data_IF_049264177140
#
_entry.id   IF_049264177140
#
_cell.length_a   1.000
_cell.length_b   1.000
_cell.length_c   1.000
_cell.angle_alpha   90.00
_cell.angle_beta   90.00
_cell.angle_gamma   90.00
#
_symmetry.space_group_name_H-M   'P 1'
#
loop_
_entity.id
_entity.type
_entity.pdbx_description
1 polymer ?
#
# COMPACT_ATOMS: atom_id res chain seq x y z
N UNK A 1 14.19 -15.92 -1.93
CA UNK A 1 13.90 -14.45 -1.33
C UNK A 1 12.67 -15.64 -0.79
N UNK A 2 12.49 -15.72 0.87
CA UNK A 2 11.53 -15.92 1.83
C UNK A 2 10.12 -15.02 1.20
N UNK A 3 9.24 -15.84 0.50
CA UNK A 3 7.71 -14.97 0.43
C UNK A 3 7.35 -14.67 2.28
N UNK A 4 7.00 -13.61 2.18
CA UNK A 4 6.08 -12.98 3.72
C UNK A 4 4.80 -13.43 3.02
N UNK A 5 4.30 -14.87 3.58
CA UNK A 5 2.80 -15.31 3.71
C UNK A 5 2.14 -14.24 4.49
N UNK A 6 1.04 -13.17 3.56
CA UNK A 6 0.05 -12.34 5.21
C UNK A 6 -1.10 -13.07 4.75
N UNK A 7 -1.98 -13.13 6.02
CA UNK A 7 -3.61 -13.12 6.00
C UNK A 7 -3.94 -12.74 5.09
N UNK A 8 -4.78 -13.19 3.92
CA UNK A 8 -5.75 -12.80 3.37
C UNK A 8 -6.98 -11.41 3.65
N UNK A 9 -6.93 -10.55 2.76
CA UNK A 9 -7.95 -9.58 3.40
C UNK A 9 -7.46 -8.62 5.25
N UNK A 10 -6.43 -9.13 5.67
CA UNK A 10 -5.58 -8.26 6.43
C UNK A 10 -5.51 -6.64 6.17
N UNK A 11 -4.84 -6.37 4.94
CA UNK A 11 -4.64 -5.22 4.41
C UNK A 11 -5.37 -4.92 3.13
N UNK A 12 -5.60 -3.21 3.14
CA UNK A 12 -6.10 -2.50 2.21
C UNK A 12 -4.95 -1.79 1.68
N UNK A 13 -5.61 -1.49 0.29
CA UNK A 13 -4.43 -0.65 -0.78
C UNK A 13 -4.89 0.59 -0.52
N UNK A 14 -4.37 1.87 -0.63
CA UNK A 14 -5.27 3.05 -1.21
C UNK A 14 -4.41 4.07 -1.83
N UNK A 15 -5.46 4.03 -3.20
CA UNK A 15 -4.10 4.70 -4.07
C UNK A 15 -4.72 6.59 -3.43
N UNK A 16 -3.58 7.62 -3.45
CA UNK A 16 -3.80 8.42 -3.01
C UNK A 16 -3.55 10.16 -4.29
N UNK A 17 -4.18 10.36 -4.70
CA UNK A 17 -3.69 11.78 -5.77
C UNK A 17 -4.09 12.61 -5.14
N UNK A 18 -2.89 13.33 -5.04
CA UNK A 18 -2.72 14.90 -4.37
C UNK A 18 -2.34 16.05 -5.31
N UNK A 19 -2.80 16.79 -5.94
CA UNK A 19 -2.51 18.09 -6.18
C UNK A 19 -1.39 19.05 -6.31
N UNK A 20 -0.61 19.04 -6.93
CA UNK A 20 0.53 19.84 -6.56
C UNK A 20 -0.16 21.35 -6.30
N UNK A 21 -0.74 22.02 -5.21
CA UNK A 21 -0.70 23.32 -5.38
C UNK A 21 0.32 23.59 -4.35
N UNK A 22 1.00 25.25 -4.65
CA UNK A 22 2.02 25.98 -3.91
C UNK A 22 1.11 26.26 -2.52
N UNK A 23 0.95 25.75 -1.36
CA UNK A 23 0.72 25.84 -0.33
C UNK A 23 -0.90 24.88 0.19
N UNK A 24 -0.12 24.45 1.19
CA UNK A 24 -0.74 23.49 2.44
C UNK A 24 -2.01 24.02 2.46
N UNK A 25 -3.32 22.92 2.29
CA UNK A 25 -4.59 23.20 2.49
C UNK A 25 -5.82 22.46 2.03
N UNK A 26 -6.22 21.69 2.81
CA UNK A 26 -6.92 20.59 2.27
C UNK A 26 -7.06 19.79 0.92
N UNK A 27 -6.37 18.61 0.88
CA UNK A 27 -6.52 18.13 -0.23
C UNK A 27 -7.53 17.53 -0.27
N UNK A 28 -8.53 17.17 -1.78
CA UNK A 28 -9.74 16.56 -2.28
C UNK A 28 -9.08 15.05 -2.65
N UNK A 29 -8.44 14.35 -1.51
CA UNK A 29 -7.80 13.31 -1.83
C UNK A 29 -8.84 11.72 -2.18
N UNK A 30 -8.98 11.80 -3.86
CA UNK A 30 -9.70 10.45 -4.41
C UNK A 30 -9.44 8.86 -3.51
N UNK A 31 -9.81 8.71 -2.50
CA UNK A 31 -9.08 7.15 -1.82
C UNK A 31 -9.75 6.46 -3.01
N UNK A 32 -8.72 5.61 -3.38
CA UNK A 32 -9.66 4.00 -4.30
C UNK A 32 -8.82 3.06 -3.41
N UNK A 33 -9.96 2.21 -2.86
CA UNK A 33 -9.15 1.47 -1.93
C UNK A 33 -10.07 0.12 -2.55
N UNK A 34 -8.55 -0.93 -2.94
CA UNK A 34 -8.42 -1.98 -3.21
C UNK A 34 -7.81 -2.78 -2.07
N UNK A 35 -8.88 -4.12 -1.62
CA UNK A 35 -9.06 -5.35 -0.70
C UNK A 35 -8.19 -6.34 -1.82
N UNK A 36 -6.91 -6.51 -1.76
CA UNK A 36 -5.86 -7.07 -2.66
C UNK A 36 -5.76 -8.49 -1.88
N UNK A 37 -6.29 -9.64 -2.20
CA UNK A 37 -5.48 -10.73 -1.98
C UNK A 37 -3.85 -10.90 -2.52
N UNK A 38 -3.11 -10.77 -2.12
CA UNK A 38 -1.58 -10.57 -2.17
C UNK A 38 -1.39 -10.97 -4.00
N UNK A 39 -0.63 -9.81 -4.79
CA UNK A 39 -0.48 -9.80 -5.74
C UNK A 39 -1.67 -10.29 -7.04
N UNK A 40 -2.00 -8.88 -7.29
CA UNK A 40 -1.66 -8.37 -8.12
C UNK A 40 -0.89 -7.14 -8.19
N UNK A 41 -0.12 -6.71 -9.14
CA UNK A 41 0.09 -4.76 -9.51
C UNK A 41 -0.75 -4.12 -9.08
N UNK A 42 -0.75 -3.43 -8.77
CA UNK A 42 -1.81 -2.71 -8.95
C UNK A 42 -1.74 -1.53 -9.74
N UNK A 43 -2.96 -1.60 -10.45
CA UNK A 43 -3.08 -0.45 -11.61
C UNK A 43 -4.46 0.77 -11.33
N UNK A 44 -3.93 1.89 -12.00
CA UNK A 44 -5.20 2.47 -11.39
C UNK A 44 -5.14 3.81 -12.58
N UNK A 45 -6.67 3.58 -13.51
CA UNK A 45 -6.53 5.04 -14.46
C UNK A 45 -7.43 5.99 -13.63
N UNK A 46 -7.29 7.28 -14.24
CA UNK A 46 -7.28 8.48 -13.38
C UNK A 46 -8.73 9.02 -14.44
N UNK A 47 -9.68 9.98 -13.88
CA UNK A 47 -10.66 10.68 -14.47
C UNK A 47 -11.16 11.77 -14.01
N UNK A 48 -12.04 13.12 -14.71
CA UNK A 48 -12.30 14.11 -14.10
C UNK A 48 -10.74 15.31 -13.60
N UNK A 49 -9.40 14.58 -13.81
CA UNK A 49 -8.21 15.25 -13.62
C UNK A 49 -8.05 16.30 -14.00
N UNK A 50 -7.96 17.73 -13.82
CA UNK A 50 -7.35 19.32 -14.61
C UNK A 50 -6.35 18.91 -15.62
N UNK A 51 -6.33 19.04 -17.03
CA UNK A 51 -5.25 19.35 -17.86
C UNK A 51 -4.23 20.15 -17.39
N UNK A 52 -4.40 21.43 -16.67
CA UNK A 52 -2.96 22.26 -16.19
C UNK A 52 -2.52 21.93 -14.47
N UNK A 53 -3.14 21.17 -14.17
CA UNK A 53 -2.73 21.00 -12.84
C UNK A 53 -1.72 19.67 -12.88
N UNK A 54 -0.69 19.68 -11.56
CA UNK A 54 0.18 18.74 -12.17
C UNK A 54 -0.33 17.83 -10.27
N UNK A 55 0.06 16.22 -10.11
CA UNK A 55 -0.45 15.75 -9.19
C UNK A 55 0.78 14.91 -9.07
N UNK A 56 0.81 14.61 -7.59
CA UNK A 56 1.67 13.47 -7.11
C UNK A 56 0.42 12.43 -6.61
N UNK A 57 1.18 11.11 -7.05
CA UNK A 57 0.61 10.09 -6.90
C UNK A 57 1.21 8.87 -5.98
N UNK A 58 0.47 8.64 -4.67
CA UNK A 58 0.72 8.03 -3.50
C UNK A 58 0.81 6.68 -3.52
N UNK A 59 0.91 5.66 -2.80
CA UNK A 59 -0.10 4.14 -2.31
C UNK A 59 0.90 4.27 -1.01
N UNK A 60 -0.29 3.94 -0.31
CA UNK A 60 -0.88 3.61 1.20
C UNK A 60 -1.21 2.17 1.34
N UNK A 61 -0.31 1.60 2.45
CA UNK A 61 -0.74 0.14 2.68
C UNK A 61 -1.22 0.18 4.28
N UNK A 62 -2.46 0.06 4.33
CA UNK A 62 -2.96 -0.02 6.02
C UNK A 62 -3.33 -1.25 6.11
N UNK A 63 -3.55 -1.48 7.41
CA UNK A 63 -3.94 -2.55 8.00
C UNK A 63 -5.64 -2.52 8.10
N UNK A 64 -6.57 -4.17 7.50
CA UNK A 64 -7.90 -3.66 7.71
C UNK A 64 -8.34 -3.94 9.34
N UNK A 65 -7.61 -4.80 10.09
CA UNK A 65 -7.66 -4.74 11.52
C UNK A 65 -6.84 -4.41 12.51
N UNK A 66 -6.66 -4.15 13.73
CA UNK A 66 -5.66 -4.07 14.70
C UNK A 66 -5.62 -5.47 15.13
N UNK A 67 -5.57 -6.46 14.67
CA UNK A 67 -5.27 -7.99 14.84
C UNK A 67 -4.10 -8.56 14.11
N UNK A 68 -3.63 -9.70 15.38
CA UNK A 68 -2.45 -10.73 15.19
C UNK A 68 -2.82 -11.76 14.37
N UNK A 69 -2.55 -11.66 12.85
CA UNK A 69 -2.68 -13.62 12.62
C UNK A 69 -1.74 -14.36 12.65
N UNK A 70 -2.10 -15.42 12.73
CA UNK A 70 -1.08 -16.51 12.66
C UNK A 70 -1.47 -17.55 12.09
N UNK A 71 -0.74 -18.15 10.85
CA UNK A 71 -0.97 -19.31 9.88
C UNK A 71 -0.76 -20.58 10.27
N UNK A 72 -2.29 -21.62 10.76
CA UNK A 72 -2.42 -23.00 11.01
C UNK A 72 -1.96 -23.70 9.94
N UNK A 73 -1.01 -24.36 9.85
CA UNK A 73 -0.67 -25.22 8.96
C UNK A 73 -1.69 -26.73 8.89
N UNK A 74 -1.80 -26.97 10.14
CA UNK A 74 -2.60 -28.16 10.10
C UNK A 74 -4.16 -28.38 9.88
N UNK A 75 -4.77 -26.86 9.97
CA UNK A 75 -5.84 -26.48 8.81
C UNK A 75 -5.91 -25.77 7.92
N UNK A 76 -4.69 -25.10 7.09
CA UNK A 76 -4.51 -24.45 5.98
C UNK A 76 -5.29 -23.38 6.17
N UNK A 77 -5.07 -22.56 7.45
CA UNK A 77 -6.49 -21.50 7.75
C UNK A 77 -5.72 -20.37 8.29
N UNK A 78 -5.91 -18.78 8.24
CA UNK A 78 -5.63 -18.24 9.37
C UNK A 78 -6.02 -18.02 10.71
N UNK A 79 -5.40 -17.83 11.75
CA UNK A 79 -6.48 -17.67 12.89
C UNK A 79 -5.81 -16.15 13.64
N UNK A 80 -6.36 -15.71 14.31
CA UNK A 80 -6.52 -14.77 15.51
C UNK A 80 -5.40 -15.16 16.47
N UNK A 81 -4.20 -14.51 16.65
CA UNK A 81 -3.24 -14.66 17.36
C UNK A 81 -3.15 -14.11 18.72
N UNK A 82 -4.21 -12.64 18.22
CA UNK A 82 -4.20 -11.47 19.56
C UNK A 82 -4.56 -10.02 19.17
N UNK A 83 -3.89 -9.06 19.49
CA UNK A 83 -4.11 -7.37 19.64
C UNK A 83 -2.72 -7.46 18.64
N UNK A 84 -2.45 -6.56 17.44
CA UNK A 84 -1.89 -6.31 16.69
C UNK A 84 -0.51 -5.52 17.02
N UNK A 85 0.59 -5.34 17.06
CA UNK A 85 1.42 -4.33 17.08
C UNK A 85 1.08 -3.23 16.88
N UNK A 86 1.41 -2.17 17.68
CA UNK A 86 1.18 -0.73 17.28
C UNK A 86 1.55 -0.84 15.87
N UNK A 87 0.78 -0.13 15.18
CA UNK A 87 1.16 0.94 13.63
C UNK A 87 1.97 1.25 13.37
N UNK A 88 3.40 1.13 12.58
CA UNK A 88 4.41 2.11 12.27
C UNK A 88 3.98 3.18 11.98
N UNK A 89 4.49 4.53 11.76
CA UNK A 89 4.42 5.42 10.97
C UNK A 89 4.50 5.39 9.51
N UNK A 90 3.46 5.71 9.09
CA UNK A 90 2.78 5.47 7.78
C UNK A 90 3.49 5.67 6.68
N UNK A 91 4.20 4.74 6.07
CA UNK A 91 4.84 4.87 5.02
C UNK A 91 4.26 5.29 3.50
N UNK A 92 4.06 6.42 3.22
CA UNK A 92 3.23 6.66 2.05
C UNK A 92 4.51 6.03 0.73
N UNK A 93 4.43 5.51 -0.28
CA UNK A 93 5.04 5.22 -1.38
C UNK A 93 4.77 6.10 -2.91
N UNK A 94 5.79 7.16 -2.92
CA UNK A 94 5.34 7.93 -4.34
C UNK A 94 5.93 7.68 -5.45
N UNK A 95 4.64 7.12 -6.50
CA UNK A 95 5.07 7.16 -7.62
C UNK A 95 6.52 7.08 -8.01
N UNK A 96 7.16 6.72 -8.72
CA UNK A 96 8.00 7.32 -9.12
C UNK A 96 8.57 8.23 -9.90
N UNK A 97 7.86 7.97 -10.79
CA UNK A 97 7.36 8.89 -12.28
C UNK A 97 6.12 10.03 -11.69
N UNK A 98 6.06 10.11 -10.16
CA UNK A 98 5.23 11.60 -9.86
C UNK A 98 6.31 12.78 -9.89
N UNK A 99 6.14 14.03 -10.11
CA UNK A 99 4.89 14.39 -10.50
C UNK A 99 4.21 14.64 -12.11
N UNK A 100 3.12 13.48 -11.97
CA UNK A 100 2.21 13.31 -13.54
C UNK A 100 1.42 14.99 -13.78
N UNK A 101 0.97 15.04 -14.91
CA UNK A 101 0.09 16.24 -15.56
C UNK A 101 -1.50 15.71 -15.36
N UNK A 102 -1.87 16.03 -15.23
CA UNK A 102 -3.91 15.51 -15.35
C UNK A 102 -3.90 14.96 -16.85
N UNK A 103 -3.52 15.72 -17.63
CA UNK A 103 -3.48 15.02 -18.98
C UNK A 103 -2.71 13.75 -19.43
N UNK A 104 -1.68 13.65 -18.51
CA UNK A 104 -0.88 12.33 -18.48
C UNK A 104 -1.91 11.46 -17.55
N UNK A 105 -2.39 11.88 -16.90
CA UNK A 105 -3.34 10.83 -15.68
C UNK A 105 -4.57 10.70 -16.35
N UNK A 106 -5.13 11.03 -17.28
CA UNK A 106 -6.13 11.13 -18.24
C UNK A 106 -6.27 9.97 -19.13
N UNK A 107 -4.93 10.11 -19.83
CA UNK A 107 -4.69 9.33 -21.16
C UNK A 107 -4.21 7.96 -20.99
N UNK A 108 -3.40 7.78 -19.34
CA UNK A 108 -2.45 6.56 -18.85
C UNK A 108 -3.30 5.71 -18.05
N UNK A 109 -2.71 4.51 -17.44
CA UNK A 109 -2.80 3.46 -16.79
C UNK A 109 -1.42 3.86 -15.57
N UNK A 110 -1.75 4.13 -14.58
CA UNK A 110 -0.66 4.34 -13.97
C UNK A 110 -0.23 2.89 -13.15
N UNK A 111 1.11 2.64 -12.78
CA UNK A 111 1.37 1.13 -12.35
C UNK A 111 2.27 1.33 -11.49
N UNK A 112 1.90 0.44 -10.32
CA UNK A 112 2.89 0.36 -8.99
C UNK A 112 3.61 -1.15 -9.03
N UNK A 113 4.10 -1.74 -10.21
CA UNK A 113 5.21 -2.78 -10.29
C UNK A 113 6.38 -2.81 -9.82
N UNK A 114 6.57 -1.47 -9.47
CA UNK A 114 7.79 -1.75 -8.72
C UNK A 114 7.83 -1.65 -7.21
N UNK A 115 6.43 -1.82 -6.63
CA UNK A 115 6.44 -1.81 -5.17
C UNK A 115 6.42 -2.65 -4.48
N UNK A 116 7.16 -2.84 -3.83
CA UNK A 116 8.27 -3.97 -2.60
C UNK A 116 7.64 -3.63 -1.32
N UNK A 117 7.06 -4.82 -0.74
CA UNK A 117 6.38 -4.99 0.47
C UNK A 117 7.55 -5.70 1.48
N UNK A 118 7.56 -4.71 2.48
CA UNK A 118 9.18 -5.57 3.35
C UNK A 118 8.95 -5.17 5.06
N UNK A 119 9.38 -6.17 5.63
CA UNK A 119 8.66 -6.42 7.18
C UNK A 119 9.88 -5.76 8.04
N UNK A 120 10.82 -5.62 6.79
CA UNK A 120 12.07 -5.12 7.33
C UNK A 120 12.05 -3.40 7.84
N UNK A 121 11.99 -3.12 9.36
CA UNK A 121 11.77 -1.63 9.99
C UNK A 121 13.00 -0.58 9.66
N UNK A 122 14.28 -1.30 9.07
CA UNK A 122 15.01 -0.78 8.90
C UNK A 122 15.50 -0.62 7.37
N UNK A 123 14.93 -1.12 6.88
CA UNK A 123 14.46 -1.18 5.16
C UNK A 123 14.98 0.53 4.44
N UNK A 124 16.37 0.74 3.94
CA UNK A 124 16.34 2.20 3.69
C UNK A 124 16.29 2.63 2.00
N UNK A 125 15.69 1.40 1.40
CA UNK A 125 15.73 1.10 0.07
C UNK A 125 14.41 1.78 -0.67
N UNK A 126 13.35 2.48 0.38
CA UNK A 126 12.29 3.24 -0.09
C UNK A 126 11.09 2.04 -0.62
N UNK A 127 11.29 1.03 0.46
CA UNK A 127 10.09 0.06 0.12
C UNK A 127 9.25 0.12 1.09
N UNK A 128 8.16 -0.35 0.65
CA UNK A 128 7.07 0.03 1.07
C UNK A 128 6.60 -0.85 2.95
N UNK A 129 7.03 -0.45 3.57
CA UNK A 129 7.12 -1.06 5.36
C UNK A 129 5.58 -1.67 5.51
N UNK A 130 5.52 -3.22 5.82
CA UNK A 130 4.12 -3.67 6.14
C UNK A 130 4.36 -3.91 7.72
N UNK A 131 3.48 -3.56 8.19
CA UNK A 131 3.54 -4.14 10.55
C UNK A 131 2.43 -4.69 10.30
N UNK A 132 2.76 -5.87 9.58
CA UNK A 132 2.89 -7.51 10.72
C UNK A 132 3.68 -8.29 11.14
N UNK A 133 4.09 -8.40 12.22
CA UNK A 133 4.96 -8.97 12.91
C UNK A 133 3.63 -10.56 12.87
N UNK A 134 2.91 -11.01 11.79
CA UNK A 134 2.65 -12.34 11.88
C UNK A 134 3.75 -13.30 12.38
N UNK A 135 3.44 -14.04 13.00
CA UNK A 135 4.74 -14.82 13.57
C UNK A 135 5.17 -15.92 12.53
N UNK A 136 5.94 -15.70 11.74
CA UNK A 136 6.86 -16.21 11.23
C UNK A 136 7.17 -17.65 12.46
N UNK A 137 6.96 -18.50 12.65
CA UNK A 137 7.68 -19.42 13.74
C UNK A 137 8.64 -19.79 12.11
N UNK A 138 9.91 -19.19 12.34
CA UNK A 138 10.89 -20.10 11.92
C UNK A 138 11.21 -20.82 12.93
N UNK A 139 10.99 -22.26 11.98
CA UNK A 139 12.04 -22.92 12.27
C UNK A 139 12.31 -23.85 11.67
N UNK A 140 13.81 -23.99 11.00
CA UNK A 140 14.37 -24.77 10.18
C UNK A 140 14.83 -24.49 9.12
#
# INVERSE_FOLDING_TARGET
MKGVNFCPGALEIHVILLPCKKGFGAFEAYKLIFVIRMFPTVRVSFAGCRADARYAVLLDVVPVDGKRYRYAYHRSSWLVAGKADPPAPARLYPHPDSPFSGDQLRKQVVSFEKVKLTNNEMDKNGQVSIFSKQENNEFV
#
